data_IF_226751623367
#
_entry.id   IF_226751623367
#
_cell.length_a   1.000
_cell.length_b   1.000
_cell.length_c   1.000
_cell.angle_alpha   90.00
_cell.angle_beta   90.00
_cell.angle_gamma   90.00
#
_symmetry.space_group_name_H-M   'P 1'
#
loop_
_entity.id
_entity.type
_entity.pdbx_description
1 polymer ?
#
# COMPACT_ATOMS: atom_id res chain seq x y z
N UNK A 1 -6.93 13.74 11.84
CA UNK A 1 -7.41 12.20 12.50
C UNK A 1 -7.27 11.12 11.48
N UNK A 2 -6.22 10.04 11.71
CA UNK A 2 -6.01 8.32 11.08
C UNK A 2 -6.83 8.42 11.13
N UNK A 3 -7.39 7.35 9.54
CA UNK A 3 -8.71 6.49 9.88
C UNK A 3 -7.74 5.01 10.16
N UNK A 4 -9.33 4.35 10.92
CA UNK A 4 -8.87 2.93 11.04
C UNK A 4 -8.10 1.97 10.01
N UNK A 5 -7.68 0.74 9.66
CA UNK A 5 -7.68 -0.22 8.82
C UNK A 5 -8.38 -0.75 8.13
N UNK A 6 -9.46 -0.96 7.00
CA UNK A 6 -10.54 -1.28 6.38
C UNK A 6 -9.91 -2.92 6.54
N UNK A 7 -10.98 -3.67 6.97
CA UNK A 7 -11.00 -5.48 6.37
C UNK A 7 -10.57 -5.54 5.13
N UNK A 8 -9.71 -6.27 5.13
CA UNK A 8 -9.27 -7.18 3.88
C UNK A 8 -8.14 -6.15 3.16
N UNK A 9 -7.47 -5.73 4.13
CA UNK A 9 -6.46 -4.49 3.37
C UNK A 9 -4.80 -4.91 4.01
N UNK A 10 -4.27 -5.56 2.82
CA UNK A 10 -2.74 -5.65 3.10
C UNK A 10 -2.20 -4.24 4.03
N UNK A 11 -0.92 -4.90 4.93
CA UNK A 11 -0.47 -4.19 5.83
C UNK A 11 0.17 -2.92 5.17
N UNK A 12 0.83 -3.86 4.03
CA UNK A 12 1.87 -2.65 3.64
C UNK A 12 0.81 -1.43 3.08
N UNK A 13 -0.30 -1.56 2.34
CA UNK A 13 -1.01 -0.70 1.56
C UNK A 13 -1.70 0.16 2.61
N UNK A 14 -1.95 -0.26 3.89
CA UNK A 14 -2.53 0.83 5.51
C UNK A 14 -1.16 1.39 5.34
N UNK A 15 -0.27 0.96 5.69
CA UNK A 15 0.72 1.75 6.28
C UNK A 15 1.50 3.03 4.82
N UNK A 16 1.22 2.79 3.73
CA UNK A 16 1.27 3.82 2.57
C UNK A 16 -0.14 4.90 2.67
N UNK A 17 -1.48 4.24 3.38
CA UNK A 17 -2.28 5.19 3.26
C UNK A 17 -2.00 6.41 4.23
N UNK A 18 -1.12 5.72 5.93
CA UNK A 18 -0.97 6.33 6.75
C UNK A 18 -0.07 7.20 6.71
N UNK A 19 0.99 7.33 5.79
CA UNK A 19 1.88 8.50 4.68
C UNK A 19 1.12 9.25 4.19
N UNK A 20 0.14 8.75 3.35
CA UNK A 20 -0.78 9.83 2.45
C UNK A 20 -1.59 10.91 3.42
N UNK A 21 -1.37 10.95 4.50
CA UNK A 21 -2.42 11.18 6.43
C UNK A 21 -1.54 11.87 7.06
N UNK A 22 -0.39 12.32 6.87
CA UNK A 22 0.58 12.78 7.40
C UNK A 22 -0.09 14.56 7.89
N UNK A 23 0.35 14.84 9.30
CA UNK A 23 -0.20 16.22 9.19
C UNK A 23 0.85 16.89 8.79
N UNK A 24 2.01 17.01 8.64
CA UNK A 24 2.97 17.63 7.99
C UNK A 24 2.97 17.34 6.20
N UNK A 25 2.13 18.38 6.02
CA UNK A 25 2.06 18.43 3.50
C UNK A 25 3.63 18.14 3.16
N UNK A 26 4.70 18.50 3.76
CA UNK A 26 5.63 17.96 3.36
C UNK A 26 6.32 16.60 3.40
N UNK A 27 5.78 15.73 4.74
CA UNK A 27 6.43 14.60 5.18
C UNK A 27 5.12 13.58 4.30
N UNK A 28 4.41 13.74 2.92
CA UNK A 28 3.14 13.00 2.49
C UNK A 28 4.41 12.64 1.09
N UNK A 29 4.10 11.64 0.78
CA UNK A 29 4.63 10.86 -0.39
C UNK A 29 4.35 11.45 -1.81
N UNK A 30 4.88 12.09 -2.93
CA UNK A 30 4.98 12.44 -4.25
C UNK A 30 3.86 11.34 -5.02
N UNK A 31 3.53 11.71 -5.66
CA UNK A 31 2.47 11.12 -6.41
C UNK A 31 3.45 10.18 -7.38
N UNK A 32 4.32 9.90 -7.76
CA UNK A 32 5.20 9.13 -8.51
C UNK A 32 5.90 8.02 -7.18
N UNK A 33 5.81 8.62 -6.29
CA UNK A 33 6.28 7.25 -5.17
C UNK A 33 5.29 6.70 -4.82
N UNK A 34 4.06 7.18 -4.83
CA UNK A 34 2.95 6.79 -4.42
C UNK A 34 2.74 5.11 -5.09
N UNK A 35 2.46 5.89 -6.96
CA UNK A 35 2.77 4.65 -7.59
C UNK A 35 3.35 3.88 -7.91
N UNK A 36 4.90 3.65 -7.74
CA UNK A 36 5.90 3.08 -7.50
C UNK A 36 5.42 2.21 -6.50
N UNK A 37 5.31 2.36 -5.29
CA UNK A 37 4.99 1.80 -4.40
C UNK A 37 3.47 0.86 -4.56
N UNK A 38 2.48 0.83 -4.97
CA UNK A 38 1.82 0.34 -5.19
C UNK A 38 1.63 -0.72 -6.79
N UNK A 39 2.46 -0.13 -7.29
CA UNK A 39 2.76 -1.50 -8.48
C UNK A 39 3.69 -2.69 -7.54
N UNK A 40 4.75 -2.25 -6.66
CA UNK A 40 5.16 -3.39 -6.57
C UNK A 40 4.44 -4.16 -5.34
N UNK A 41 3.47 -3.54 -4.78
CA UNK A 41 2.28 -4.53 -3.68
C UNK A 41 1.78 -5.27 -5.04
N UNK A 42 1.03 -4.59 -5.80
CA UNK A 42 0.60 -5.31 -6.67
C UNK A 42 0.93 -6.60 -7.54
N UNK A 43 2.38 -6.09 -8.13
CA UNK A 43 2.99 -7.38 -8.24
C UNK A 43 3.32 -8.63 -7.92
N UNK A 44 3.64 -8.10 -6.37
CA UNK A 44 4.02 -8.96 -4.96
C UNK A 44 2.81 -9.90 -5.01
N UNK A 45 1.26 -9.05 -4.91
CA UNK A 45 0.23 -9.96 -4.57
C UNK A 45 0.06 -10.64 -5.97
N UNK A 46 0.05 -10.36 -6.88
CA UNK A 46 0.10 -11.12 -8.56
C UNK A 46 0.74 -12.68 -8.16
N UNK A 47 2.11 -12.60 -8.12
CA UNK A 47 3.26 -13.16 -7.93
C UNK A 47 2.19 -14.59 -6.57
N UNK A 48 2.28 -13.89 -5.46
CA UNK A 48 1.66 -14.94 -4.25
C UNK A 48 0.44 -15.47 -4.58
N UNK A 49 -0.46 -14.96 -5.24
CA UNK A 49 -1.33 -15.53 -5.82
C UNK A 49 -1.09 -16.71 -7.17
N UNK A 50 -0.49 -16.54 -8.09
CA UNK A 50 0.08 -17.62 -8.54
C UNK A 50 0.43 -18.57 -8.31
N UNK A 51 1.55 -18.30 -7.07
CA UNK A 51 2.09 -19.49 -6.11
C UNK A 51 0.64 -20.05 -5.48
N UNK A 52 -0.30 -19.70 -5.61
CA UNK A 52 -1.22 -20.51 -4.71
C UNK A 52 -1.93 -21.45 -4.87
N UNK A 53 -1.88 -20.85 -6.70
CA UNK A 53 -2.84 -21.73 -7.48
C UNK A 53 -1.98 -22.79 -8.00
N UNK A 54 -0.50 -22.74 -8.11
CA UNK A 54 -0.13 -24.02 -8.47
C UNK A 54 0.35 -25.04 -6.82
N UNK A 55 0.13 -24.91 -5.97
CA UNK A 55 0.03 -25.27 -5.14
C UNK A 55 -0.95 -26.80 -4.11
#
# INVERSE_FOLDING_TARGET
KVLACPENTPKQVYDLMKMCWNTKPTSRPLFHHLLKSLNSSYDDYQKKKVLSELV
#
